data_IF_292369187930
#
_entry.id   IF_292369187930
#
_cell.length_a   1.000
_cell.length_b   1.000
_cell.length_c   1.000
_cell.angle_alpha   90.00
_cell.angle_beta   90.00
_cell.angle_gamma   90.00
#
_symmetry.space_group_name_H-M   'P 1'
#
loop_
_entity.id
_entity.type
_entity.pdbx_description
1 polymer ?
#
# COMPACT_ATOMS: atom_id res chain seq x y z
N UNK A 1 19.78 6.36 -8.76
CA UNK A 1 18.78 5.54 -7.95
C UNK A 1 18.30 7.16 -6.98
N UNK A 2 16.44 6.91 -6.90
CA UNK A 2 15.80 7.88 -6.77
C UNK A 2 14.76 7.04 -5.31
N UNK A 3 14.57 8.15 -4.86
CA UNK A 3 14.22 7.69 -3.41
C UNK A 3 13.47 8.56 -2.51
N UNK A 4 12.18 8.85 -2.67
CA UNK A 4 11.30 9.63 -2.00
C UNK A 4 11.75 9.37 -0.06
N UNK A 5 11.91 10.34 0.36
CA UNK A 5 11.96 10.42 1.93
C UNK A 5 10.78 11.05 2.46
N UNK A 6 10.73 12.21 2.23
CA UNK A 6 8.97 12.55 2.91
C UNK A 6 8.58 13.86 2.19
N UNK A 7 7.81 14.32 2.31
CA UNK A 7 6.93 15.57 1.78
C UNK A 7 7.28 16.98 2.35
N UNK A 8 6.82 18.18 1.69
CA UNK A 8 6.89 19.66 2.18
C UNK A 8 5.39 19.65 3.13
N UNK A 9 4.83 18.97 3.31
CA UNK A 9 3.52 19.67 4.16
C UNK A 9 3.71 18.78 5.79
N UNK A 10 4.02 19.68 6.51
CA UNK A 10 3.31 18.87 8.11
C UNK A 10 2.27 18.76 8.05
N UNK A 11 2.34 17.42 8.87
CA UNK A 11 0.80 17.32 9.89
C UNK A 11 0.41 17.89 10.94
N UNK A 12 -0.31 18.51 11.02
CA UNK A 12 -0.82 18.84 12.76
C UNK A 12 -0.85 17.88 13.93
N UNK A 13 -1.16 16.55 13.63
CA UNK A 13 -1.59 15.73 14.81
C UNK A 13 -0.74 14.74 14.40
N UNK A 14 -0.51 14.14 15.23
CA UNK A 14 0.52 12.62 15.25
C UNK A 14 -0.89 11.52 14.46
N UNK A 15 0.04 11.00 13.63
CA UNK A 15 -0.06 9.84 12.12
C UNK A 15 -0.83 8.67 13.13
N UNK A 16 -1.56 8.11 14.70
CA UNK A 16 -1.57 7.06 14.78
C UNK A 16 -2.06 6.22 14.34
N UNK A 17 -2.76 6.00 13.13
CA UNK A 17 -3.50 4.91 12.25
C UNK A 17 -2.67 4.66 11.61
N UNK A 18 -2.00 5.13 10.39
CA UNK A 18 -1.15 5.49 9.89
C UNK A 18 0.43 4.09 10.33
N UNK A 19 0.42 4.82 11.61
CA UNK A 19 1.98 3.84 12.79
C UNK A 19 1.42 2.31 13.17
N UNK A 20 0.09 2.61 13.10
CA UNK A 20 -0.59 1.41 13.96
C UNK A 20 -0.80 0.48 12.39
N UNK A 21 -1.18 0.87 11.35
CA UNK A 21 -1.28 -0.15 9.92
C UNK A 21 0.30 -0.37 9.64
N UNK A 22 1.28 0.37 9.63
CA UNK A 22 2.71 -0.14 9.66
C UNK A 22 3.35 -1.23 10.32
N UNK A 23 3.17 -0.51 11.55
CA UNK A 23 3.37 -2.01 12.51
C UNK A 23 2.37 -3.17 12.59
N UNK A 24 1.55 -3.28 11.96
CA UNK A 24 0.92 -4.61 11.56
C UNK A 24 1.32 -5.32 10.36
N UNK A 25 1.79 -4.39 9.56
CA UNK A 25 2.45 -4.64 8.02
C UNK A 25 3.61 -5.46 8.57
N UNK A 26 4.37 -4.88 9.66
CA UNK A 26 5.90 -5.65 9.82
C UNK A 26 5.63 -6.60 10.50
N UNK A 27 4.85 -6.88 11.54
CA UNK A 27 4.08 -7.75 12.27
C UNK A 27 3.58 -9.05 11.53
N UNK A 28 3.34 -8.69 10.18
CA UNK A 28 2.83 -9.96 9.47
C UNK A 28 4.23 -10.29 9.11
N UNK A 29 4.74 -9.14 8.23
CA UNK A 29 5.57 -9.87 7.13
C UNK A 29 6.45 -10.67 8.59
N UNK A 30 7.33 -10.09 9.32
CA UNK A 30 7.88 -10.51 10.97
C UNK A 30 7.37 -12.17 10.68
N UNK A 31 6.11 -12.68 11.10
CA UNK A 31 5.37 -13.63 10.97
C UNK A 31 6.11 -14.54 9.73
N UNK A 32 5.64 -14.13 8.53
CA UNK A 32 6.39 -14.63 7.08
C UNK A 32 7.82 -15.24 7.05
N UNK A 33 8.67 -14.28 7.73
CA UNK A 33 10.17 -14.93 7.75
C UNK A 33 10.02 -15.61 9.16
N UNK A 34 9.60 -15.87 9.82
CA UNK A 34 9.53 -16.97 10.89
C UNK A 34 9.15 -18.57 10.26
N UNK A 35 7.68 -18.49 9.52
CA UNK A 35 7.67 -19.32 8.48
C UNK A 35 8.29 -19.75 7.33
N UNK A 36 9.44 -19.29 7.04
CA UNK A 36 10.36 -19.06 6.24
C UNK A 36 9.62 -18.88 4.91
N UNK A 37 9.26 -18.03 4.72
CA UNK A 37 7.73 -17.37 3.57
C UNK A 37 7.62 -18.79 3.18
N UNK A 38 6.80 -19.27 3.64
CA UNK A 38 5.87 -20.62 3.04
C UNK A 38 4.97 -20.04 2.26
N UNK A 39 4.99 -20.62 1.16
CA UNK A 39 4.05 -20.25 0.06
C UNK A 39 2.54 -20.38 0.71
N UNK A 40 2.04 -21.37 1.28
CA UNK A 40 0.51 -21.63 1.79
C UNK A 40 -0.06 -20.60 2.85
N UNK A 41 1.29 -19.53 3.00
CA UNK A 41 0.75 -18.12 3.88
C UNK A 41 -0.28 -17.24 2.73
N UNK A 42 0.55 -17.52 1.13
CA UNK A 42 -0.33 -16.37 0.39
C UNK A 42 -1.32 -16.89 -0.24
N UNK A 43 -1.57 -18.05 -0.22
CA UNK A 43 -3.15 -19.08 -0.50
C UNK A 43 -3.94 -19.09 0.22
N UNK A 44 -3.97 -18.72 1.54
CA UNK A 44 -4.86 -18.85 3.20
C UNK A 44 -4.88 -17.37 3.76
N UNK A 45 -4.21 -16.53 3.04
CA UNK A 45 -4.41 -15.13 3.46
C UNK A 45 -4.49 -14.02 2.27
N UNK A 46 -3.92 -14.48 0.68
CA UNK A 46 -3.90 -13.57 0.06
C UNK A 46 -5.35 -13.82 -0.50
N UNK A 47 -5.66 -12.03 -1.23
CA UNK A 47 -7.12 -12.47 -2.02
C UNK A 47 -7.15 -13.25 -3.37
N UNK A 48 -7.63 -14.36 -3.61
CA UNK A 48 -7.49 -15.19 -4.58
C UNK A 48 -9.17 -15.04 -5.53
N UNK A 49 -9.06 -14.45 -6.84
CA UNK A 49 -10.48 -14.21 -7.79
C UNK A 49 -11.09 -15.26 -8.14
N UNK A 50 -10.62 -16.32 -8.26
CA UNK A 50 -11.34 -17.54 -8.64
C UNK A 50 -12.00 -18.20 -7.40
N UNK A 51 -11.03 -17.84 -6.56
CA UNK A 51 -11.87 -18.47 -4.91
C UNK A 51 -13.59 -17.13 -4.31
N UNK A 52 -12.99 -15.93 -4.22
CA UNK A 52 -13.93 -15.21 -4.47
C UNK A 52 -15.05 -15.08 -5.18
N UNK A 53 -14.96 -15.81 -6.40
CA UNK A 53 -16.35 -15.17 -6.87
C UNK A 53 -17.25 -16.69 -7.56
N UNK A 54 -16.67 -18.04 -7.19
CA UNK A 54 -16.91 -18.99 -6.54
C UNK A 54 -17.25 -19.73 -5.51
N UNK A 55 -17.14 -18.55 -4.41
CA UNK A 55 -17.17 -19.10 -3.09
C UNK A 55 -18.71 -18.95 -2.71
N UNK A 56 -19.21 -20.35 -2.02
CA UNK A 56 -20.46 -20.47 -1.31
C UNK A 56 -20.85 -19.93 -0.24
N UNK A 57 -19.52 -19.29 0.11
CA UNK A 57 -19.41 -18.64 1.70
C UNK A 57 -19.13 -17.24 1.32
N UNK A 58 -20.31 -15.71 1.58
CA UNK A 58 -19.99 -14.88 1.88
C UNK A 58 -19.04 -14.41 2.59
N UNK A 59 -19.75 -14.36 3.79
CA UNK A 59 -18.20 -14.35 5.13
C UNK A 59 -16.96 -14.43 4.81
N UNK A 60 -16.73 -15.78 4.60
CA UNK A 60 -15.28 -16.79 4.13
C UNK A 60 -14.64 -16.04 2.52
N UNK A 61 -15.41 -15.51 1.64
CA UNK A 61 -14.59 -14.44 0.92
C UNK A 61 -14.59 -13.17 0.87
N UNK A 62 -15.06 -12.67 2.11
CA UNK A 62 -14.46 -11.22 2.78
C UNK A 62 -13.43 -11.52 3.18
N UNK A 63 -12.83 -11.90 4.22
CA UNK A 63 -11.71 -12.25 5.02
C UNK A 63 -10.21 -11.87 4.06
N UNK A 64 -9.94 -13.18 3.05
CA UNK A 64 -9.04 -12.60 2.10
C UNK A 64 -8.81 -11.47 1.89
N UNK A 65 -10.11 -10.78 1.84
CA UNK A 65 -9.69 -8.92 0.70
C UNK A 65 -9.23 -8.10 2.04
N UNK A 66 -9.31 -8.36 3.18
CA UNK A 66 -8.65 -7.87 4.36
C UNK A 66 -7.53 -8.58 4.79
N UNK A 67 -7.20 -9.77 5.36
CA UNK A 67 -6.20 -10.14 5.60
C UNK A 67 -4.81 -10.03 4.34
N UNK A 68 -4.99 -10.00 2.88
CA UNK A 68 -4.08 -9.31 2.09
C UNK A 68 -3.41 -8.47 2.29
N UNK A 69 -4.30 -7.87 2.58
CA UNK A 69 -3.83 -6.02 2.68
C UNK A 69 -2.09 -6.06 3.52
N UNK A 70 -2.10 -7.13 4.49
CA UNK A 70 -1.16 -7.08 5.59
C UNK A 70 0.22 -8.48 4.76
N UNK A 71 -0.29 -9.18 4.61
CA UNK A 71 0.57 -10.48 3.72
C UNK A 71 1.51 -9.50 2.85
N UNK A 72 2.81 -9.80 2.39
CA UNK A 72 3.79 -9.18 1.76
C UNK A 72 4.42 -10.58 0.35
N UNK A 73 4.82 -9.80 -0.57
CA UNK A 73 5.39 -10.75 -1.10
C UNK A 73 6.99 -10.78 -0.83
N UNK A 74 7.52 -10.02 -0.06
CA UNK A 74 9.13 -9.90 -0.17
C UNK A 74 9.50 -8.20 0.38
N UNK A 75 10.87 -8.15 0.56
CA UNK A 75 11.51 -7.62 1.35
C UNK A 75 11.06 -6.53 0.89
N UNK A 76 11.25 -5.87 -0.69
CA UNK A 76 11.27 -5.22 -1.63
C UNK A 76 9.58 -4.57 -1.96
N UNK A 77 8.82 -5.31 -1.69
CA UNK A 77 7.29 -5.13 -1.57
C UNK A 77 6.59 -4.51 -0.51
N UNK A 78 7.29 -5.37 0.87
CA UNK A 78 7.02 -4.36 2.12
C UNK A 78 7.27 -2.62 1.96
N UNK A 79 8.87 -3.21 1.49
CA UNK A 79 9.70 -1.33 2.06
C UNK A 79 9.00 -0.22 1.31
N UNK A 80 8.00 -1.04 -0.42
CA UNK A 80 7.97 0.37 -1.27
C UNK A 80 6.33 0.25 -0.45
N UNK A 81 5.49 -0.27 -0.29
CA UNK A 81 4.71 -0.32 0.45
C UNK A 81 4.33 0.75 1.45
N UNK A 82 5.51 0.42 2.46
CA UNK A 82 5.09 1.27 4.14
C UNK A 82 5.94 2.64 3.58
N UNK A 83 7.37 2.35 2.85
CA UNK A 83 7.78 3.85 2.68
C UNK A 83 7.05 4.77 1.99
N UNK A 84 5.71 4.50 1.03
CA UNK A 84 4.81 5.26 0.40
C UNK A 84 3.59 5.61 1.65
N UNK A 85 3.08 4.73 2.61
CA UNK A 85 2.06 4.55 3.73
C UNK A 85 2.83 5.54 4.84
N UNK A 86 4.53 5.85 4.81
CA UNK A 86 5.06 6.64 6.18
C UNK A 86 4.92 8.09 5.38
N UNK A 87 5.65 8.61 3.96
CA UNK A 87 5.36 9.83 3.55
C UNK A 87 3.88 10.47 3.09
N UNK A 88 2.99 9.70 2.86
CA UNK A 88 1.53 10.29 2.61
C UNK A 88 0.67 10.34 3.15
N UNK A 89 1.03 8.95 4.28
CA UNK A 89 -0.71 8.48 5.18
C UNK A 89 -0.67 9.25 6.14
N UNK A 90 0.38 10.18 6.86
CA UNK A 90 -0.02 11.13 7.85
C UNK A 90 -0.81 12.33 7.11
N UNK A 91 -0.59 13.04 6.47
CA UNK A 91 -0.78 14.16 5.91
C UNK A 91 -2.77 13.95 5.65
N UNK A 92 -2.70 12.36 5.11
CA UNK A 92 -4.13 11.95 4.92
C UNK A 92 -5.04 11.91 6.02
N UNK A 93 -4.17 11.24 6.37
CA UNK A 93 -5.00 11.14 8.24
C UNK A 93 -4.79 12.29 9.05
N UNK A 94 -4.32 12.80 9.23
CA UNK A 94 -4.37 14.59 9.62
C UNK A 94 -5.78 15.25 8.60
N UNK A 95 -5.69 15.29 7.40
CA UNK A 95 -6.92 16.10 6.74
C UNK A 95 -8.43 15.22 6.83
N UNK A 96 -8.19 14.00 6.92
CA UNK A 96 -9.61 13.02 7.37
C UNK A 96 -10.04 12.76 8.60
N UNK A 97 -8.82 12.71 9.53
CA UNK A 97 -9.22 12.59 10.86
C UNK A 97 -9.05 10.97 10.90
N UNK A 98 -8.60 10.24 12.28
CA UNK A 98 -8.13 9.04 12.65
C UNK A 98 -9.46 7.99 12.03
N UNK A 99 -10.89 7.89 12.22
CA UNK A 99 -11.75 7.14 12.17
C UNK A 99 -12.15 7.43 10.70
N UNK A 100 -12.37 8.20 9.87
CA UNK A 100 -12.29 8.10 8.79
C UNK A 100 -11.22 7.29 7.39
N UNK A 101 -9.99 7.86 7.87
CA UNK A 101 -8.68 7.38 7.54
C UNK A 101 -8.79 5.68 7.53
N UNK A 102 -9.16 5.36 8.78
CA UNK A 102 -8.75 3.88 8.96
C UNK A 102 -10.50 3.01 7.82
N UNK A 103 -11.33 3.89 7.87
CA UNK A 103 -12.25 3.25 6.97
C UNK A 103 -11.82 3.64 5.46
N UNK A 104 -11.62 4.77 4.91
CA UNK A 104 -10.77 4.75 3.93
C UNK A 104 -9.56 3.95 3.35
N UNK A 105 -9.06 3.81 4.30
CA UNK A 105 -7.57 2.74 3.42
C UNK A 105 -8.44 1.20 3.58
N UNK A 106 -9.31 0.60 4.25
CA UNK A 106 -9.76 -0.81 4.17
C UNK A 106 -10.97 -0.63 3.12
N UNK A 107 -11.79 0.70 2.96
CA UNK A 107 -12.46 0.47 1.54
C UNK A 107 -11.55 0.30 0.08
N UNK A 108 -10.44 1.45 0.27
CA UNK A 108 -9.71 1.37 -1.33
C UNK A 108 -9.04 0.18 -1.39
N UNK A 109 -8.44 -0.82 0.15
CA UNK A 109 -7.88 -2.11 0.01
C UNK A 109 -8.97 -2.92 -0.92
N UNK A 110 -9.90 -2.76 -0.46
CA UNK A 110 -11.26 -3.91 -0.77
C UNK A 110 -11.17 -3.65 -2.52
N UNK A 111 -11.54 -2.24 -2.66
CA UNK A 111 -11.53 -2.08 -4.14
C UNK A 111 -10.78 -2.50 -4.68
N UNK A 112 -9.25 -2.06 -4.76
CA UNK A 112 -8.47 -2.93 -5.27
C UNK A 112 -8.32 -4.03 -5.68
N UNK A 113 -8.22 -5.42 -4.10
CA UNK A 113 -9.08 -6.12 -4.34
C UNK A 113 -9.65 -6.84 -5.72
N UNK A 114 -10.88 -6.29 -5.88
CA UNK A 114 -12.18 -6.56 -5.66
C UNK A 114 -11.74 -6.63 -7.66
N UNK A 115 -11.32 -4.54 -7.75
CA UNK A 115 -11.31 -4.90 -9.18
C UNK A 115 -9.95 -5.75 -10.04
N UNK A 116 -8.60 -5.83 -9.11
CA UNK A 116 -7.96 -6.72 -9.81
C UNK A 116 -8.17 -7.92 -10.05
N UNK A 117 -9.73 -8.48 -9.14
CA UNK A 117 -10.33 -9.61 -9.30
C UNK A 117 -11.47 -9.93 -10.63
N UNK A 118 -12.10 -8.49 -11.04
CA UNK A 118 -12.96 -8.48 -11.85
C UNK A 118 -12.02 -8.43 -13.47
N UNK A 119 -10.90 -7.71 -13.15
CA UNK A 119 -9.86 -8.24 -14.55
C UNK A 119 -9.62 -9.13 -14.87
N UNK A 120 -9.44 -10.00 -13.91
CA UNK A 120 -9.04 -11.62 -14.09
C UNK A 120 -10.30 -12.28 -12.92
N UNK A 121 -11.27 -12.55 -13.39
CA UNK A 121 -12.44 -13.44 -11.90
C UNK A 121 -12.05 -15.16 -11.87
N UNK A 122 -11.12 -15.59 -13.02
CA UNK A 122 -10.10 -16.87 -13.43
C UNK A 122 -9.46 -17.52 -12.49
N UNK A 123 -8.36 -15.80 -12.31
CA UNK A 123 -7.32 -16.32 -11.40
C UNK A 123 -7.07 -17.06 -10.32
N UNK A 124 -6.02 -18.21 -10.02
CA UNK A 124 -5.86 -19.07 -9.02
C UNK A 124 -4.14 -17.79 -8.52
N UNK A 125 -3.96 -16.83 -8.69
CA UNK A 125 -2.71 -16.36 -8.17
C UNK A 125 -3.32 -15.48 -6.86
N UNK A 126 -2.04 -15.83 -5.97
CA UNK A 126 -2.87 -15.03 -4.87
C UNK A 126 -2.00 -13.35 -4.88
N UNK A 127 -3.03 -12.36 -4.90
CA UNK A 127 -2.87 -11.26 -4.83
C UNK A 127 -2.54 -10.65 -2.69
N UNK A 128 -1.45 -10.31 -2.88
CA UNK A 128 -0.88 -9.59 -1.78
C UNK A 128 -0.77 -8.04 -1.77
N UNK A 129 -0.53 -7.28 -0.78
CA UNK A 129 0.15 -6.11 -0.18
C UNK A 129 -0.94 -4.85 0.13
N UNK A 130 -0.49 -4.34 0.42
CA UNK A 130 -1.51 -2.75 0.80
C UNK A 130 -1.18 -1.70 0.18
N UNK A 131 -1.06 -1.90 -1.52
CA UNK A 131 -1.17 -1.75 -2.69
C UNK A 131 -2.25 -0.88 -3.14
N UNK A 132 -3.25 -1.61 -2.68
CA UNK A 132 -4.46 -0.89 -2.99
C UNK A 132 -4.93 0.09 -2.20
N UNK A 133 -4.87 -0.25 -1.29
CA UNK A 133 -4.81 0.99 -0.17
C UNK A 133 -3.90 1.92 -0.26
N UNK A 134 -3.07 2.01 -0.16
CA UNK A 134 -1.78 2.73 -0.61
C UNK A 134 -2.54 3.46 -2.20
N UNK A 135 -2.62 2.85 -2.83
CA UNK A 135 -3.03 4.18 -4.23
C UNK A 135 -4.63 4.82 -4.16
N UNK A 136 -5.37 4.39 -3.11
CA UNK A 136 -6.27 5.33 -2.41
C UNK A 136 -5.61 6.71 -1.60
N UNK A 137 -4.57 6.49 -0.42
CA UNK A 137 -4.16 7.32 -0.01
C UNK A 137 -3.18 8.21 -0.87
N UNK A 138 -2.81 7.71 -2.16
CA UNK A 138 -1.61 8.73 -2.98
C UNK A 138 -2.79 9.82 -3.50
N UNK A 139 -4.44 9.24 -3.82
CA UNK A 139 -5.19 9.33 -4.74
C UNK A 139 -5.80 11.30 -3.63
N UNK A 140 -5.91 10.30 -2.80
CA UNK A 140 -6.73 11.64 -1.82
C UNK A 140 -5.33 12.22 -1.56
N UNK A 141 -4.36 11.98 -1.19
CA UNK A 141 -3.26 13.20 -1.19
C UNK A 141 -2.91 14.03 -2.83
N UNK A 142 -3.08 13.60 -3.42
CA UNK A 142 -3.39 14.50 -5.09
C UNK A 142 -4.29 15.09 -4.88
N UNK A 143 -5.44 15.24 -4.08
CA UNK A 143 -6.61 15.67 -4.46
C UNK A 143 -5.93 17.12 -3.26
N UNK A 144 -6.01 16.72 -2.23
CA UNK A 144 -5.61 17.63 -1.14
C UNK A 144 -4.60 18.46 -1.09
N UNK A 145 -3.89 17.91 -1.60
CA UNK A 145 -2.13 18.44 -1.50
C UNK A 145 -1.89 18.99 -3.39
N UNK A 146 -2.46 19.38 -4.40
CA UNK A 146 -2.03 19.35 -5.49
C UNK A 146 -0.63 20.10 -6.14
N UNK A 147 -0.31 20.85 -4.80
CA UNK A 147 0.94 21.46 -5.22
C UNK A 147 2.12 21.08 -4.59
N UNK A 148 1.96 20.10 -3.76
CA UNK A 148 2.92 19.37 -3.27
C UNK A 148 4.18 19.11 -3.29
N UNK A 149 5.22 19.04 -2.68
CA UNK A 149 6.74 18.29 -3.64
C UNK A 149 6.98 17.75 -2.53
N UNK A 150 7.66 16.64 -2.31
CA UNK A 150 8.21 15.64 -2.21
C UNK A 150 9.75 15.48 -2.42
N UNK A 151 10.54 15.82 -1.12
CA UNK A 151 12.07 15.22 -1.26
C UNK A 151 12.76 13.87 -1.57
N UNK A 152 13.36 14.11 -2.25
CA UNK A 152 13.59 13.01 -3.18
C UNK A 152 15.30 12.77 -3.01
N UNK A 153 15.90 11.60 -2.75
CA UNK A 153 16.87 11.55 -2.47
C UNK A 153 17.70 10.97 -3.82
N UNK A 154 18.75 11.56 -4.73
CA UNK A 154 19.09 11.09 -6.11
C UNK A 154 20.32 10.76 -5.62
N UNK A 155 21.01 9.63 -5.97
CA UNK A 155 22.13 8.80 -6.40
C UNK A 155 22.74 8.46 -8.21
N UNK A 156 23.31 10.05 -8.37
CA UNK A 156 24.03 9.67 -9.30
C UNK A 156 25.92 9.33 -9.03
N UNK A 157 26.34 8.43 -9.44
CA UNK A 157 27.82 7.79 -9.42
C UNK A 157 27.98 7.55 -7.66
N UNK A 158 28.96 9.07 -7.49
CA UNK A 158 29.43 9.23 -6.14
C UNK A 158 28.52 10.36 -5.57
N UNK A 159 27.75 10.93 -6.30
CA UNK A 159 27.18 12.47 -5.58
C UNK A 159 25.80 12.07 -5.18
N UNK A 160 25.30 12.20 -3.61
CA UNK A 160 24.01 12.61 -3.15
C UNK A 160 23.60 12.94 -3.42
N UNK A 161 22.53 14.22 -3.94
CA UNK A 161 22.02 15.33 -4.09
C UNK A 161 20.53 14.72 -3.22
N UNK A 162 19.90 15.83 -2.59
CA UNK A 162 18.40 15.95 -1.66
C UNK A 162 17.89 17.00 -3.01
N UNK A 163 16.98 16.40 -4.03
CA UNK A 163 15.82 17.59 -4.64
C UNK A 163 14.45 17.48 -4.17
N UNK A 164 13.86 18.32 -4.97
CA UNK A 164 12.28 18.47 -4.66
C UNK A 164 11.44 18.27 -6.01
N UNK A 165 10.60 17.57 -5.73
CA UNK A 165 9.94 16.70 -7.09
C UNK A 165 8.46 16.86 -6.58
N UNK A 166 7.38 17.31 -7.61
CA UNK A 166 5.93 17.64 -7.96
C UNK A 166 5.47 15.97 -7.31
N UNK A 167 5.03 16.29 -6.11
CA UNK A 167 4.36 15.12 -5.44
C UNK A 167 3.69 13.85 -6.56
N UNK A 168 2.75 14.90 -7.84
CA UNK A 168 2.32 13.89 -8.66
C UNK A 168 3.40 13.29 -9.69
N UNK A 169 4.44 13.33 -9.71
CA UNK A 169 5.17 12.56 -10.56
C UNK A 169 6.19 11.59 -9.74
N UNK A 170 5.99 11.94 -8.87
CA UNK A 170 6.52 10.48 -7.86
C UNK A 170 5.52 9.71 -7.76
N UNK A 171 4.02 9.69 -7.43
CA UNK A 171 3.17 9.14 -7.29
C UNK A 171 2.87 8.63 -8.55
N UNK A 172 2.60 9.32 -9.79
CA UNK A 172 2.90 8.74 -11.43
C UNK A 172 3.78 7.21 -11.74
N UNK A 173 5.24 7.56 -11.15
CA UNK A 173 5.81 6.76 -11.19
C UNK A 173 5.80 5.14 -10.27
N UNK A 174 5.42 5.47 -9.11
CA UNK A 174 5.03 4.45 -8.10
C UNK A 174 3.80 3.68 -8.96
N UNK A 175 2.42 4.36 -9.37
CA UNK A 175 1.53 3.99 -9.88
C UNK A 175 2.00 2.67 -11.30
N UNK A 176 2.60 3.55 -12.13
CA UNK A 176 3.51 2.73 -13.59
C UNK A 176 4.06 1.33 -12.75
N UNK A 177 4.97 1.42 -11.49
CA UNK A 177 5.79 0.88 -10.89
C UNK A 177 4.72 -0.39 -10.75
N UNK A 178 3.69 0.06 -9.99
CA UNK A 178 2.46 -1.38 -10.00
C UNK A 178 2.22 -2.05 -11.26
N UNK A 179 1.91 -1.63 -12.70
CA UNK A 179 1.88 -2.47 -13.55
C UNK A 179 3.15 -3.27 -13.70
N UNK A 180 4.08 -3.01 -13.41
CA UNK A 180 5.25 -4.14 -14.08
C UNK A 180 5.80 -4.82 -12.90
N UNK A 181 4.62 -4.96 -11.74
CA UNK A 181 4.98 -5.41 -10.19
C UNK A 181 3.81 -6.94 -10.40
N UNK A 182 2.79 -6.67 -11.39
CA UNK A 182 2.05 -7.63 -11.01
C UNK A 182 2.52 -8.79 -11.95
#
# INVERSE_FOLDING_TARGET
MFFPISDDNPSNTSPLITFILIGLCLFVFFLQILSEMNPAIYYNFGFIASNFFNSESFIGSLIPIITSMFVHGGFAHIIGNLLYLWIFGDNVEDSMGRIRFIIFYFLCGASGAILQGVVDPTSDVPMVGASGAIAGILGAYLLLFPRANVRCLIFIIIFIQMIRVPAFLVLGIWILGQFFSL
#
